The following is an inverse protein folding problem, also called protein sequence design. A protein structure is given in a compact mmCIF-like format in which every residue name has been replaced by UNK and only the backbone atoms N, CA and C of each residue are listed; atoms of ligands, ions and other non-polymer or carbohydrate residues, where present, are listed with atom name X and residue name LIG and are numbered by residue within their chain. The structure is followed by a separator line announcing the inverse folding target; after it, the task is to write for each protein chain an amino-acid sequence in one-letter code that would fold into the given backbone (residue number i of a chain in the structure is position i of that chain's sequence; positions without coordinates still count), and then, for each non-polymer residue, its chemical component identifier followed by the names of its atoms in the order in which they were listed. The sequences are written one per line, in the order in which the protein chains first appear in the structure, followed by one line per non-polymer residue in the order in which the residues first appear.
data_IF_472083764082
#
_entry.id   IF_472083764082
#
_cell.length_a   1.000
_cell.length_b   1.000
_cell.length_c   1.000
_cell.angle_alpha   90.00
_cell.angle_beta   90.00
_cell.angle_gamma   90.00
#
_symmetry.space_group_name_H-M   'P 1'
#
loop_
_entity.id
_entity.type
_entity.pdbx_description
1 polymer ?
#
# COMPACT_ATOMS: atom_id res chain seq x y z
N UNK A 1 -7.05 55.50 -95.69
CA UNK A 1 -8.26 55.61 -94.84
C UNK A 1 -8.61 54.57 -93.50
N UNK A 2 -8.33 53.35 -94.42
CA UNK A 2 -8.76 52.24 -93.20
C UNK A 2 -7.47 52.04 -92.16
N UNK A 3 -6.52 52.34 -92.18
CA UNK A 3 -5.36 52.33 -91.05
C UNK A 3 -5.16 52.94 -90.16
N UNK A 4 -5.50 53.76 -89.92
CA UNK A 4 -5.56 55.06 -88.73
C UNK A 4 -6.48 54.68 -87.86
N UNK A 5 -7.42 54.39 -88.27
CA UNK A 5 -8.93 54.18 -87.29
C UNK A 5 -8.86 52.76 -86.65
N UNK A 6 -8.03 51.53 -87.37
CA UNK A 6 -7.60 50.57 -87.22
C UNK A 6 -6.61 50.82 -85.92
N UNK A 7 -5.71 51.46 -86.04
CA UNK A 7 -4.80 51.74 -85.07
C UNK A 7 -5.34 52.18 -83.83
N UNK A 8 -6.10 53.12 -83.83
CA UNK A 8 -7.01 54.01 -83.01
C UNK A 8 -7.90 52.92 -82.07
N UNK A 9 -8.23 52.08 -82.93
CA UNK A 9 -9.21 51.05 -82.48
C UNK A 9 -8.80 49.97 -81.00
N UNK A 10 -7.20 49.37 -81.85
CA UNK A 10 -6.22 48.55 -81.79
C UNK A 10 -5.76 49.48 -80.08
N UNK A 11 -5.11 50.85 -80.46
CA UNK A 11 -4.75 51.35 -78.69
C UNK A 11 -5.89 51.07 -77.86
N UNK A 12 -6.78 51.47 -77.91
CA UNK A 12 -8.75 51.85 -77.25
C UNK A 12 -8.69 50.57 -76.55
N UNK A 13 -8.79 49.46 -77.28
CA UNK A 13 -8.55 48.19 -77.02
C UNK A 13 -7.65 47.92 -75.81
N UNK A 14 -6.50 48.10 -76.41
CA UNK A 14 -5.00 47.89 -75.38
C UNK A 14 -5.52 48.50 -73.46
N UNK A 15 -5.61 50.17 -73.80
CA UNK A 15 -6.05 51.09 -72.92
C UNK A 15 -7.10 50.66 -72.06
N UNK A 16 -8.21 49.92 -72.52
CA UNK A 16 -9.01 49.06 -71.72
C UNK A 16 -8.38 47.70 -70.72
N UNK A 17 -8.08 46.75 -71.24
CA UNK A 17 -7.40 45.72 -70.59
C UNK A 17 -6.48 46.08 -69.91
N UNK A 18 -5.55 46.90 -70.46
CA UNK A 18 -4.18 47.63 -69.30
C UNK A 18 -4.96 48.02 -67.99
N UNK A 19 -5.96 48.77 -68.21
CA UNK A 19 -6.89 49.44 -66.76
C UNK A 19 -7.75 48.17 -66.10
N UNK A 20 -8.23 46.89 -66.85
CA UNK A 20 -8.98 46.17 -66.54
C UNK A 20 -7.59 45.71 -65.40
N UNK A 21 -6.80 45.27 -66.07
CA UNK A 21 -5.77 44.48 -65.36
C UNK A 21 -4.84 44.89 -64.09
N UNK A 22 -4.87 46.32 -64.15
CA UNK A 22 -4.54 47.68 -63.06
C UNK A 22 -5.36 47.13 -62.32
N UNK A 23 -6.62 47.08 -61.99
CA UNK A 23 -7.98 46.64 -61.62
C UNK A 23 -7.64 45.56 -60.83
N UNK A 24 -7.78 44.35 -61.51
CA UNK A 24 -7.30 43.09 -61.32
C UNK A 24 -6.14 42.82 -60.13
N UNK A 25 -5.19 43.82 -60.42
CA UNK A 25 -3.50 43.71 -59.45
C UNK A 25 -4.24 44.62 -58.08
N UNK A 26 -4.94 45.87 -58.15
CA UNK A 26 -4.82 46.68 -57.25
C UNK A 26 -5.78 45.60 -56.05
N UNK A 27 -7.06 45.02 -56.47
CA UNK A 27 -7.77 44.09 -55.55
C UNK A 27 -7.09 43.02 -55.34
N UNK A 28 -6.16 42.36 -55.67
CA UNK A 28 -5.30 41.20 -55.28
C UNK A 28 -4.22 41.97 -53.92
N UNK A 29 -3.79 42.91 -54.53
CA UNK A 29 -2.70 43.72 -53.75
C UNK A 29 -3.57 44.33 -52.65
N UNK A 30 -4.89 44.09 -51.48
CA UNK A 30 -5.11 44.74 -50.53
C UNK A 30 -5.63 45.81 -51.30
N UNK A 31 -6.11 46.36 -52.22
CA UNK A 31 -6.40 47.68 -52.85
C UNK A 31 -5.42 48.85 -52.96
N UNK A 32 -4.35 48.43 -53.09
CA UNK A 32 -3.32 49.05 -52.99
C UNK A 32 -2.22 48.98 -54.01
N UNK A 33 -1.51 50.00 -54.93
CA UNK A 33 -0.66 50.01 -55.46
C UNK A 33 1.19 49.91 -55.34
N UNK A 34 2.04 49.83 -55.93
CA UNK A 34 3.28 49.51 -55.94
C UNK A 34 3.52 51.28 -55.63
N UNK A 35 3.44 52.12 -55.79
CA UNK A 35 3.71 53.99 -55.56
C UNK A 35 3.11 54.27 -54.00
N UNK A 36 2.02 53.37 -53.32
CA UNK A 36 1.61 53.41 -52.05
C UNK A 36 2.61 53.15 -51.01
N UNK A 37 2.98 54.03 -50.15
CA UNK A 37 3.53 53.85 -48.98
C UNK A 37 3.71 52.26 -48.00
N UNK A 38 2.13 51.94 -48.09
CA UNK A 38 2.16 50.78 -47.53
C UNK A 38 1.68 49.49 -48.42
N UNK A 39 2.20 49.48 -49.76
CA UNK A 39 2.05 48.51 -50.04
C UNK A 39 2.86 47.27 -49.66
N UNK A 40 1.68 46.09 -49.66
CA UNK A 40 2.14 44.72 -48.92
C UNK A 40 3.49 43.95 -49.65
N UNK A 41 3.52 44.14 -50.82
CA UNK A 41 4.24 42.95 -51.63
C UNK A 41 5.62 44.10 -52.15
N UNK A 42 5.98 44.81 -51.65
CA UNK A 42 7.27 46.33 -52.12
C UNK A 42 8.10 44.92 -52.03
N UNK A 43 9.02 44.79 -51.49
CA UNK A 43 10.58 43.92 -52.01
C UNK A 43 10.39 43.28 -52.88
N UNK A 44 9.30 42.70 -52.71
CA UNK A 44 8.95 41.45 -53.59
C UNK A 44 8.78 41.74 -55.63
N UNK A 45 8.05 42.75 -55.39
CA UNK A 45 7.75 43.82 -56.51
C UNK A 45 9.05 44.53 -57.24
N UNK A 46 10.22 45.13 -56.30
CA UNK A 46 11.28 45.55 -56.74
C UNK A 46 12.38 44.52 -56.91
N UNK A 47 11.80 42.84 -57.03
CA UNK A 47 12.83 41.81 -57.14
C UNK A 47 12.03 41.57 -58.67
N UNK A 48 10.96 41.86 -59.63
CA UNK A 48 10.55 41.18 -60.37
C UNK A 48 11.28 41.72 -61.84
N UNK A 49 11.16 41.29 -62.61
CA UNK A 49 12.00 42.09 -64.15
C UNK A 49 10.68 43.30 -64.64
N UNK A 50 12.23 43.69 -64.95
CA UNK A 50 11.33 45.29 -64.96
C UNK A 50 10.53 45.42 -66.87
N UNK A 51 11.22 44.35 -67.45
CA UNK A 51 10.46 43.60 -69.14
C UNK A 51 9.26 42.99 -69.28
N UNK A 52 8.48 43.43 -70.13
CA UNK A 52 7.47 42.62 -70.29
C UNK A 52 7.59 41.08 -70.64
N UNK A 53 8.95 40.82 -71.43
CA UNK A 53 9.16 39.10 -72.20
C UNK A 53 9.88 38.85 -71.36
N UNK A 54 10.31 39.48 -70.19
CA UNK A 54 11.22 38.28 -68.45
C UNK A 54 10.18 38.19 -67.71
N UNK A 55 9.10 38.61 -67.87
CA UNK A 55 7.89 39.03 -66.32
C UNK A 55 7.02 37.58 -66.83
N UNK A 56 6.67 37.59 -68.07
CA UNK A 56 5.91 36.50 -69.15
C UNK A 56 6.34 35.13 -68.78
N UNK A 57 8.08 34.87 -68.84
CA UNK A 57 8.52 34.11 -68.70
C UNK A 57 8.96 33.94 -67.18
N UNK A 58 9.03 34.66 -66.13
CA UNK A 58 8.88 34.33 -64.94
C UNK A 58 7.26 33.50 -64.26
N UNK A 59 6.71 34.28 -64.93
CA UNK A 59 5.55 33.85 -64.62
C UNK A 59 4.94 32.18 -64.75
N UNK A 60 5.27 32.57 -66.08
CA UNK A 60 4.94 30.76 -66.72
C UNK A 60 6.14 29.73 -66.10
N UNK A 61 7.16 29.65 -65.40
CA UNK A 61 8.60 29.32 -64.20
C UNK A 61 7.83 29.09 -63.31
N UNK A 62 7.19 29.89 -62.73
CA UNK A 62 5.91 30.11 -61.62
C UNK A 62 4.62 29.06 -61.57
N UNK A 63 3.89 29.27 -62.88
CA UNK A 63 2.67 28.40 -62.96
C UNK A 63 3.36 27.07 -63.16
N UNK A 64 4.43 26.39 -64.01
CA UNK A 64 5.04 25.45 -63.72
C UNK A 64 5.54 24.85 -62.73
N UNK A 65 5.96 25.64 -61.61
CA UNK A 65 6.38 25.45 -60.10
C UNK A 65 4.74 24.67 -59.52
N UNK A 66 4.00 26.15 -59.63
CA UNK A 66 2.75 25.14 -59.19
C UNK A 66 2.25 24.08 -59.54
N UNK A 67 2.40 23.91 -60.70
CA UNK A 67 1.47 22.97 -61.54
C UNK A 67 2.38 21.54 -60.62
N UNK A 68 4.07 21.54 -60.97
CA UNK A 68 4.35 20.37 -60.18
C UNK A 68 4.72 20.02 -59.11
N UNK A 69 4.67 21.12 -58.05
CA UNK A 69 3.99 21.59 -56.64
C UNK A 69 2.69 20.46 -56.84
N UNK A 70 2.36 18.90 -55.95
CA UNK A 70 1.22 18.42 -55.61
C UNK A 70 0.72 19.42 -54.68
N UNK A 71 -0.28 19.81 -54.78
CA UNK A 71 -1.31 20.47 -54.14
C UNK A 71 -1.12 19.28 -52.37
N UNK A 72 -1.07 20.17 -51.57
CA UNK A 72 -0.34 19.61 -50.39
C UNK A 72 -1.84 19.12 -49.85
N UNK A 73 -1.92 18.02 -49.37
CA UNK A 73 -2.97 17.38 -48.92
C UNK A 73 -3.98 18.36 -47.81
N UNK A 74 -4.95 18.88 -47.45
CA UNK A 74 -5.10 20.00 -46.53
C UNK A 74 -5.44 18.39 -45.29
N UNK A 75 -5.78 17.40 -45.79
CA UNK A 75 -5.73 16.07 -44.87
C UNK A 75 -4.66 16.05 -44.26
N UNK A 76 -3.30 15.73 -44.79
CA UNK A 76 -1.99 15.47 -43.67
C UNK A 76 -2.10 16.94 -42.72
N UNK A 77 -2.38 17.89 -42.70
CA UNK A 77 -2.14 19.14 -42.08
C UNK A 77 -3.05 19.13 -40.70
N UNK A 78 -4.58 18.85 -41.17
CA UNK A 78 -5.72 17.87 -40.19
C UNK A 78 -5.34 17.05 -39.37
N UNK A 79 -4.52 15.93 -40.10
CA UNK A 79 -4.04 14.59 -39.47
C UNK A 79 -2.90 14.91 -37.81
N UNK A 80 -1.98 16.02 -38.75
CA UNK A 80 -1.06 16.03 -38.12
C UNK A 80 -1.63 17.24 -36.82
N UNK A 81 -2.95 18.42 -36.99
CA UNK A 81 -2.87 18.73 -35.99
C UNK A 81 -3.84 18.27 -35.36
N UNK A 82 -4.32 16.95 -35.41
CA UNK A 82 -5.54 15.90 -34.53
C UNK A 82 -4.42 15.08 -34.10
N UNK A 83 -3.18 14.72 -34.20
CA UNK A 83 -1.90 13.49 -33.97
C UNK A 83 -1.28 14.82 -32.87
N UNK A 84 -1.08 15.80 -32.79
CA UNK A 84 -0.69 16.64 -31.74
C UNK A 84 -1.54 17.11 -30.66
N UNK A 85 -3.07 16.76 -31.13
CA UNK A 85 -3.66 17.10 -29.78
C UNK A 85 -4.19 15.78 -28.88
N UNK A 86 -3.62 14.69 -29.62
CA UNK A 86 -3.99 13.49 -29.21
C UNK A 86 -2.25 13.06 -28.52
N UNK A 87 -1.21 13.28 -29.07
CA UNK A 87 -0.27 13.33 -28.78
C UNK A 87 0.03 13.92 -26.79
N UNK A 88 -0.59 15.50 -26.96
CA UNK A 88 -0.78 16.32 -25.88
C UNK A 88 -1.83 15.63 -25.00
N UNK A 89 -2.78 14.93 -24.95
CA UNK A 89 -3.86 14.90 -24.27
C UNK A 89 -3.58 13.55 -23.74
N UNK A 90 -2.44 12.35 -24.78
CA UNK A 90 -1.63 11.35 -23.94
C UNK A 90 -0.73 12.02 -22.94
N UNK A 91 0.11 12.74 -23.12
CA UNK A 91 0.90 13.16 -22.58
C UNK A 91 1.01 13.05 -20.77
N UNK A 92 -0.43 14.31 -20.90
CA UNK A 92 -1.19 14.65 -19.71
C UNK A 92 -1.78 13.41 -18.88
N UNK A 93 -2.10 12.75 -19.36
CA UNK A 93 -2.65 11.29 -19.20
C UNK A 93 -1.60 10.24 -18.13
N UNK A 94 -0.55 10.22 -19.00
CA UNK A 94 0.58 9.48 -18.17
C UNK A 94 1.21 10.60 -17.17
N UNK A 95 1.16 11.62 -17.42
CA UNK A 95 1.29 12.32 -16.09
C UNK A 95 0.81 12.75 -15.13
N UNK A 96 -0.78 12.85 -15.38
CA UNK A 96 -1.85 12.53 -14.38
C UNK A 96 -1.28 11.04 -13.30
N UNK A 97 -1.40 9.92 -14.15
CA UNK A 97 -1.45 8.60 -13.87
C UNK A 97 0.15 8.39 -12.95
N UNK A 98 1.04 8.94 -13.16
CA UNK A 98 2.44 9.11 -13.34
C UNK A 98 2.45 10.27 -11.60
N UNK A 99 1.66 11.13 -11.36
CA UNK A 99 1.99 11.69 -10.12
C UNK A 99 0.52 10.79 -9.73
N UNK A 100 -0.57 10.52 -9.51
CA UNK A 100 -1.40 9.06 -8.73
C UNK A 100 -0.80 8.21 -8.45
N UNK A 101 0.06 7.46 -9.02
CA UNK A 101 0.69 6.28 -8.69
C UNK A 101 1.92 7.14 -7.35
N UNK A 102 2.28 8.21 -7.86
CA UNK A 102 3.93 8.52 -7.09
C UNK A 102 2.50 8.60 -5.15
N UNK A 103 1.65 9.65 -5.82
CA UNK A 103 0.88 9.85 -4.10
C UNK A 103 0.36 8.51 -3.43
N UNK A 104 0.23 7.58 -4.41
CA UNK A 104 -0.31 6.16 -4.06
C UNK A 104 0.84 5.46 -3.25
N UNK A 105 2.00 5.54 -3.46
CA UNK A 105 2.91 4.92 -3.02
C UNK A 105 3.79 5.71 -1.72
N UNK A 106 3.20 7.20 -1.65
CA UNK A 106 3.60 7.99 -0.05
C UNK A 106 2.25 7.67 0.91
N UNK A 107 1.02 7.40 0.17
CA UNK A 107 0.38 7.26 1.49
C UNK A 107 0.78 5.90 1.64
N UNK A 108 1.07 4.54 0.71
CA UNK A 108 2.16 2.92 1.30
C UNK A 108 2.80 3.50 2.29
N UNK A 109 3.62 3.92 2.30
CA UNK A 109 4.78 4.70 3.06
C UNK A 109 4.44 5.23 4.28
N UNK A 110 3.47 6.62 4.10
CA UNK A 110 3.12 6.67 5.68
C UNK A 110 2.07 5.79 6.66
N UNK A 111 1.05 5.06 5.50
CA UNK A 111 0.59 4.03 6.37
C UNK A 111 1.45 2.71 7.09
N UNK A 112 2.34 2.32 6.32
CA UNK A 112 3.77 1.71 7.13
C UNK A 112 4.19 2.29 8.17
N UNK A 113 4.81 3.53 8.27
CA UNK A 113 5.41 4.37 9.44
C UNK A 113 4.48 4.68 10.40
N UNK A 114 3.27 4.61 10.03
CA UNK A 114 2.58 5.16 11.33
C UNK A 114 2.04 3.22 11.58
N UNK A 115 1.79 2.02 11.22
CA UNK A 115 1.54 0.74 11.59
C UNK A 115 2.55 0.35 12.05
N UNK A 116 3.85 0.02 11.51
CA UNK A 116 4.50 -0.91 11.41
C UNK A 116 5.06 -0.64 13.08
N UNK A 117 5.74 0.35 13.71
CA UNK A 117 6.85 0.83 14.36
C UNK A 117 5.88 0.62 15.89
N UNK A 118 4.50 0.65 15.95
CA UNK A 118 3.47 0.23 16.83
C UNK A 118 3.49 -1.27 17.15
N UNK A 119 3.33 -1.90 16.18
CA UNK A 119 2.92 -3.51 16.31
C UNK A 119 4.54 -3.79 16.57
N UNK A 120 5.48 -3.67 16.24
CA UNK A 120 7.05 -4.01 16.68
C UNK A 120 6.99 -3.89 17.98
N UNK A 121 6.07 -2.67 18.88
CA UNK A 121 6.84 -2.11 20.13
C UNK A 121 6.04 -3.15 21.30
N UNK A 122 4.36 -3.46 20.59
CA UNK A 122 3.75 -4.37 21.13
C UNK A 122 4.17 -5.58 21.05
N UNK A 123 4.89 -5.95 19.88
CA UNK A 123 5.65 -7.31 19.82
C UNK A 123 6.94 -7.36 20.73
N UNK A 124 7.72 -6.22 20.98
CA UNK A 124 9.09 -6.21 22.25
C UNK A 124 8.42 -6.53 22.86
N UNK A 125 7.39 -6.11 23.56
CA UNK A 125 6.78 -6.01 25.01
C UNK A 125 6.37 -7.39 25.87
N UNK A 126 5.22 -7.79 24.44
CA UNK A 126 4.94 -9.58 25.07
C UNK A 126 6.21 -10.23 24.99
N UNK A 127 7.35 -9.69 24.32
CA UNK A 127 8.68 -10.77 23.82
C UNK A 127 9.84 -11.03 25.32
N UNK A 128 9.61 -9.26 25.75
CA UNK A 128 10.34 -9.65 27.15
C UNK A 128 9.43 -10.19 27.81
N UNK A 129 8.27 -10.17 28.16
CA UNK A 129 7.36 -10.81 29.22
C UNK A 129 7.28 -12.36 29.14
N UNK A 130 7.34 -12.41 27.58
CA UNK A 130 7.03 -14.38 27.39
C UNK A 130 8.62 -14.90 27.59
N UNK A 131 9.39 -13.87 27.39
CA UNK A 131 11.01 -14.05 27.49
C UNK A 131 11.34 -14.70 29.02
N UNK A 132 10.83 -13.58 29.99
CA UNK A 132 10.95 -13.57 31.26
C UNK A 132 10.50 -14.99 32.01
N UNK A 133 9.41 -15.16 31.43
CA UNK A 133 7.93 -16.14 31.69
C UNK A 133 9.14 -17.34 31.50
N UNK A 134 9.22 -17.60 30.31
CA UNK A 134 10.36 -18.81 29.85
C UNK A 134 11.13 -19.19 30.80
N UNK A 135 12.09 -18.00 30.86
CA UNK A 135 13.31 -18.08 32.07
C UNK A 135 13.44 -18.97 33.15
N UNK A 136 11.87 -18.20 33.86
CA UNK A 136 11.48 -19.11 35.06
C UNK A 136 11.11 -20.34 34.87
N UNK A 137 11.03 -20.79 33.74
CA UNK A 137 10.87 -22.29 33.81
C UNK A 137 12.22 -22.98 33.68
N UNK A 138 13.10 -22.79 33.11
CA UNK A 138 14.74 -23.08 33.23
C UNK A 138 14.55 -23.36 31.16
N UNK A 139 13.76 -22.60 30.79
CA UNK A 139 13.67 -22.67 29.23
C UNK A 139 14.10 -20.92 28.22
N UNK A 140 14.41 -20.73 27.16
CA UNK A 140 14.77 -19.73 26.59
C UNK A 140 13.36 -19.64 25.57
N UNK A 141 13.09 -18.34 25.17
CA UNK A 141 11.84 -18.24 24.13
C UNK A 141 11.93 -17.18 23.71
N UNK A 142 11.62 -16.49 22.48
CA UNK A 142 11.97 -15.33 21.67
C UNK A 142 10.24 -15.51 20.85
N UNK A 143 10.15 -14.26 20.82
CA UNK A 143 9.12 -13.40 20.12
C UNK A 143 9.24 -12.38 18.65
N UNK A 144 9.15 -13.00 17.41
CA UNK A 144 9.54 -12.13 16.37
C UNK A 144 8.54 -12.30 15.47
N UNK A 145 8.17 -10.60 14.65
CA UNK A 145 7.83 -10.74 13.64
C UNK A 145 8.45 -11.15 12.71
N UNK A 146 8.16 -12.10 11.66
CA UNK A 146 8.59 -12.34 10.54
C UNK A 146 7.53 -12.41 9.56
N UNK A 147 8.66 -11.55 8.84
CA UNK A 147 8.16 -10.59 7.37
C UNK A 147 8.42 -11.63 5.84
N UNK A 148 8.69 -12.81 6.19
CA UNK A 148 8.86 -13.66 5.19
C UNK A 148 10.06 -13.33 4.60
N UNK A 149 10.22 -13.29 3.00
CA UNK A 149 11.00 -12.79 2.56
C UNK A 149 11.62 -11.56 2.46
N UNK A 150 10.31 -10.42 2.50
CA UNK A 150 10.72 -8.64 1.89
C UNK A 150 9.80 -8.37 2.93
N UNK A 151 10.30 -7.08 3.10
CA UNK A 151 9.20 -6.04 4.07
C UNK A 151 7.88 -5.78 3.18
N UNK A 152 8.04 -6.01 2.05
CA UNK A 152 6.35 -6.10 1.33
C UNK A 152 5.32 -6.98 1.02
N UNK A 153 5.92 -8.10 1.77
CA UNK A 153 5.26 -9.44 1.42
C UNK A 153 4.32 -9.56 2.85
N UNK A 154 3.59 -8.70 3.00
CA UNK A 154 2.44 -8.19 3.90
C UNK A 154 1.74 -9.40 4.03
N UNK A 155 1.54 -10.71 3.02
CA UNK A 155 0.28 -11.68 3.12
C UNK A 155 1.05 -12.30 4.19
N UNK A 156 2.49 -12.33 3.95
CA UNK A 156 3.07 -13.43 4.40
C UNK A 156 3.81 -13.27 6.43
N UNK A 157 2.97 -11.72 6.27
CA UNK A 157 3.13 -11.69 7.92
C UNK A 157 2.96 -13.02 9.15
N UNK A 158 4.18 -12.57 9.45
CA UNK A 158 3.41 -13.95 10.76
C UNK A 158 4.33 -14.01 12.39
N UNK A 159 3.59 -13.80 13.54
CA UNK A 159 4.36 -13.60 14.55
C UNK A 159 5.15 -15.26 14.79
N UNK A 160 6.39 -15.12 14.88
CA UNK A 160 7.31 -16.25 15.06
C UNK A 160 7.71 -16.63 16.33
N UNK A 161 7.25 -17.56 16.70
CA UNK A 161 7.61 -17.96 18.48
C UNK A 161 8.60 -18.93 18.46
N UNK A 162 9.76 -18.53 19.18
CA UNK A 162 10.92 -19.91 19.07
C UNK A 162 11.10 -19.67 20.39
N UNK A 163 11.42 -21.02 20.81
CA UNK A 163 11.95 -21.72 21.76
C UNK A 163 13.13 -22.48 22.11
N UNK A 164 13.68 -22.60 23.35
CA UNK A 164 14.79 -23.35 23.49
C UNK A 164 14.33 -24.47 24.69
N UNK A 165 14.08 -25.39 25.12
CA UNK A 165 14.06 -25.98 26.02
C UNK A 165 14.62 -26.42 26.40
N UNK A 166 16.24 -26.97 25.93
CA UNK A 166 17.61 -27.40 26.51
C UNK A 166 18.36 -26.67 26.68
N UNK A 167 19.58 -26.79 27.37
CA UNK A 167 20.83 -25.41 26.85
C UNK A 167 21.54 -25.60 25.47
N UNK A 168 21.41 -27.13 25.37
CA UNK A 168 22.47 -27.51 24.19
C UNK A 168 21.49 -27.60 22.72
N UNK A 169 20.71 -27.26 22.88
CA UNK A 169 19.86 -26.86 21.67
C UNK A 169 19.77 -25.42 20.69
N UNK A 170 19.52 -25.25 19.97
CA UNK A 170 19.29 -23.53 19.24
C UNK A 170 17.93 -23.40 19.37
N UNK A 171 17.75 -22.00 19.40
CA UNK A 171 16.31 -21.06 19.65
C UNK A 171 15.69 -21.82 17.93
N UNK A 172 14.62 -22.58 18.39
CA UNK A 172 13.96 -23.11 17.29
C UNK A 172 12.28 -22.56 17.29
N UNK A 173 11.95 -22.04 15.89
CA UNK A 173 10.76 -21.59 15.75
C UNK A 173 9.92 -23.16 16.33
N UNK A 174 8.22 -22.82 16.99
CA UNK A 174 7.47 -23.72 17.33
C UNK A 174 6.76 -24.51 15.98
N UNK A 175 7.16 -25.35 15.49
CA UNK A 175 6.53 -26.51 14.54
C UNK A 175 6.17 -27.59 15.19
N UNK A 176 5.45 -27.88 14.89
CA UNK A 176 4.33 -29.45 14.74
C UNK A 176 5.51 -30.43 14.62
N UNK A 177 6.53 -30.55 14.43
CA UNK A 177 7.68 -31.46 13.70
C UNK A 177 8.75 -31.69 14.75
N UNK A 178 8.92 -30.52 15.29
CA UNK A 178 10.03 -30.11 16.20
C UNK A 178 10.21 -30.03 17.76
N UNK A 179 8.94 -30.34 18.54
CA UNK A 179 8.44 -30.17 19.25
C UNK A 179 7.64 -30.90 20.04
N UNK A 180 7.88 -31.60 20.89
CA UNK A 180 6.69 -32.64 21.82
C UNK A 180 5.06 -31.77 22.14
N UNK A 181 4.28 -32.57 22.26
CA UNK A 181 2.86 -32.20 22.32
C UNK A 181 2.73 -31.14 23.45
N UNK A 182 3.51 -31.97 24.69
CA UNK A 182 3.63 -31.13 25.79
C UNK A 182 4.43 -29.60 25.86
N UNK A 183 5.45 -29.81 25.21
CA UNK A 183 6.45 -28.48 25.17
C UNK A 183 5.53 -27.68 24.03
N UNK A 184 4.68 -27.85 23.04
CA UNK A 184 3.73 -26.86 22.56
C UNK A 184 2.71 -26.41 23.05
N UNK A 185 1.82 -27.17 24.46
CA UNK A 185 0.51 -26.67 24.67
C UNK A 185 1.08 -26.44 25.83
N UNK A 186 2.95 -25.92 26.47
CA UNK A 186 3.39 -25.27 27.83
C UNK A 186 3.79 -23.86 26.68
N UNK A 187 4.43 -24.05 25.66
CA UNK A 187 5.06 -22.87 24.69
C UNK A 187 3.22 -22.07 24.52
N UNK A 188 1.99 -22.65 24.30
CA UNK A 188 0.59 -21.62 23.67
C UNK A 188 0.68 -20.97 25.26
N UNK A 189 0.23 -21.85 26.15
CA UNK A 189 0.03 -21.56 27.80
C UNK A 189 0.96 -20.66 27.85
N UNK A 190 2.13 -20.55 27.88
CA UNK A 190 2.86 -18.68 28.18
C UNK A 190 2.53 -17.81 27.70
N UNK A 191 2.43 -18.20 25.94
CA UNK A 191 2.21 -16.93 24.99
C UNK A 191 0.73 -16.29 25.36
N UNK A 192 -0.15 -17.01 25.60
CA UNK A 192 -1.64 -16.84 26.41
C UNK A 192 -1.77 -15.43 27.43
N UNK A 193 -0.80 -16.16 28.01
CA UNK A 193 -0.68 -15.38 29.49
C UNK A 193 0.41 -14.28 29.09
N UNK A 194 1.22 -14.19 28.65
CA UNK A 194 2.00 -12.91 28.59
C UNK A 194 1.70 -11.74 27.49
N UNK A 195 0.55 -12.17 26.85
CA UNK A 195 -0.35 -11.38 26.15
C UNK A 195 -1.73 -10.76 26.99
N UNK A 196 -2.28 -11.72 27.88
CA UNK A 196 -3.25 -11.22 28.49
C UNK A 196 -2.64 -10.48 30.02
N UNK A 197 -1.80 -9.84 30.09
CA UNK A 197 -0.27 -9.44 31.08
C UNK A 197 -1.27 -7.83 30.41
N UNK A 198 -1.35 -7.58 28.97
CA UNK A 198 -1.09 -6.74 28.44
C UNK A 198 -2.24 -6.10 28.35
N UNK A 199 -3.56 -6.97 28.19
CA UNK A 199 -4.66 -6.93 28.10
C UNK A 199 -5.15 -6.10 29.54
N UNK A 200 -6.39 -5.38 29.37
CA UNK A 200 -6.58 -5.09 30.20
C UNK A 200 -8.16 -5.28 30.92
N UNK A 201 -8.31 -6.12 31.27
CA UNK A 201 -9.45 -6.68 31.67
C UNK A 201 -9.52 -7.14 33.26
N UNK A 202 -11.04 -6.48 33.58
CA UNK A 202 -10.91 -6.68 35.19
C UNK A 202 -11.84 -8.28 35.77
N UNK A 203 -11.79 -9.31 34.98
CA UNK A 203 -12.05 -10.80 35.36
C UNK A 203 -11.41 -11.37 33.84
N UNK A 204 -11.10 -12.58 34.15
CA UNK A 204 -10.68 -13.57 33.25
C UNK A 204 -10.73 -15.21 34.02
N UNK A 205 -11.12 -15.89 32.46
CA UNK A 205 -11.80 -17.05 33.29
C UNK A 205 -10.97 -18.21 32.08
N UNK A 206 -9.94 -19.13 32.87
CA UNK A 206 -9.12 -19.53 31.99
C UNK A 206 -9.44 -21.47 32.36
N UNK A 207 -10.25 -22.10 31.33
CA UNK A 207 -10.12 -23.37 31.99
C UNK A 207 -9.28 -24.55 31.31
N UNK A 208 -8.91 -25.89 31.91
CA UNK A 208 -8.12 -26.66 31.55
C UNK A 208 -6.66 -25.98 30.58
N UNK A 209 -6.39 -25.57 31.09
CA UNK A 209 -5.01 -24.79 30.42
C UNK A 209 -3.75 -25.78 30.76
N UNK A 210 -3.87 -26.22 31.89
CA UNK A 210 -3.03 -27.44 32.58
C UNK A 210 -2.95 -28.59 31.54
N UNK A 211 -4.30 -28.94 31.31
CA UNK A 211 -4.05 -30.33 29.67
C UNK A 211 -3.50 -30.97 29.39
N UNK A 212 -2.63 -31.70 28.30
CA UNK A 212 -2.01 -31.79 27.42
C UNK A 212 -0.39 -32.00 27.35
N UNK A 213 -0.25 -31.66 29.01
CA UNK A 213 1.18 -32.00 29.14
C UNK A 213 1.88 -32.67 30.01
N UNK A 214 3.15 -33.24 30.30
CA UNK A 214 3.30 -34.41 31.41
C UNK A 214 3.06 -33.06 33.03
N UNK A 215 3.56 -34.55 33.75
CA UNK A 215 2.96 -33.80 34.90
C UNK A 215 4.19 -33.45 35.77
N UNK A 216 5.42 -32.97 35.04
CA UNK A 216 6.42 -31.64 35.16
C UNK A 216 6.16 -30.32 34.93
N UNK A 217 5.84 -30.33 33.64
CA UNK A 217 5.70 -29.50 33.00
C UNK A 217 4.31 -28.65 33.55
N UNK A 218 3.85 -29.40 33.41
CA UNK A 218 1.94 -28.80 34.25
C UNK A 218 1.75 -28.40 35.20
N UNK A 219 3.04 -28.54 36.81
CA UNK A 219 3.37 -28.32 37.88
C UNK A 219 4.50 -26.81 37.81
N UNK A 220 5.52 -27.13 36.86
CA UNK A 220 5.82 -25.34 36.91
C UNK A 220 4.70 -24.67 35.97
N UNK A 221 4.03 -24.73 35.27
CA UNK A 221 2.83 -24.10 34.26
C UNK A 221 2.39 -23.50 35.42
N UNK A 222 1.64 -24.40 36.40
CA UNK A 222 0.27 -23.91 37.46
C UNK A 222 1.29 -22.88 38.45
N UNK A 223 2.37 -23.09 38.74
CA UNK A 223 3.22 -22.25 39.80
C UNK A 223 3.15 -20.91 39.57
N UNK A 224 4.01 -21.23 37.57
CA UNK A 224 4.29 -19.55 36.93
C UNK A 224 2.91 -18.97 36.91
N UNK A 225 1.59 -19.79 36.20
CA UNK A 225 0.74 -18.81 36.49
C UNK A 225 0.06 -18.30 37.72
N UNK A 226 0.02 -18.90 38.75
CA UNK A 226 -0.53 -18.38 40.41
C UNK A 226 0.53 -17.11 40.56
N UNK A 227 2.08 -17.31 40.48
CA UNK A 227 2.76 -16.73 40.87
C UNK A 227 2.63 -15.22 40.33
N UNK A 228 2.67 -15.23 38.60
CA UNK A 228 2.43 -14.00 37.72
C UNK A 228 0.89 -13.47 38.32
N UNK A 229 -0.26 -14.00 38.53
CA UNK A 229 -1.54 -13.60 38.61
C UNK A 229 -1.57 -12.92 39.86
N UNK A 230 -0.71 -13.46 40.78
CA UNK A 230 -1.21 -13.10 42.30
C UNK A 230 0.17 -11.88 42.26
N UNK A 231 1.34 -11.48 41.71
CA UNK A 231 2.25 -10.62 41.98
C UNK A 231 1.80 -9.22 41.35
N UNK A 232 0.52 -9.50 40.55
CA UNK A 232 0.45 -8.46 39.76
C UNK A 232 -0.57 -7.85 40.25
N UNK A 233 -0.56 -6.41 40.28
CA UNK A 233 -2.78 -6.17 40.52
C UNK A 233 -3.38 -5.94 39.26
N UNK A 234 -3.52 -7.17 38.85
CA UNK A 234 -4.30 -7.38 37.79
C UNK A 234 -5.50 -8.18 38.20
N UNK A 235 -6.64 -7.95 37.35
CA UNK A 235 -8.20 -8.44 37.33
C UNK A 235 -8.10 -9.82 38.04
N UNK A 236 -9.37 -10.16 38.69
CA UNK A 236 -9.62 -11.35 39.22
C UNK A 236 -9.37 -12.04 37.78
N UNK A 237 -8.56 -13.50 38.34
CA UNK A 237 -8.53 -14.79 37.46
C UNK A 237 -9.41 -15.95 38.33
N UNK A 238 -10.18 -16.87 37.61
CA UNK A 238 -10.72 -17.99 37.65
C UNK A 238 -10.11 -18.85 36.94
N UNK A 239 -9.36 -19.82 37.91
CA UNK A 239 -8.79 -21.25 37.40
C UNK A 239 -10.04 -22.26 37.39
N UNK A 240 -10.30 -23.26 36.16
CA UNK A 240 -10.69 -23.96 35.91
C UNK A 240 -9.95 -25.23 35.76
N UNK A 241 -10.19 -26.15 36.80
CA UNK A 241 -9.45 -27.65 36.67
C UNK A 241 -9.95 -28.60 37.09
N UNK A 242 -9.89 -29.69 36.41
CA UNK A 242 -10.46 -31.11 36.70
C UNK A 242 -9.43 -31.69 37.64
N UNK A 243 -8.09 -30.67 37.47
CA UNK A 243 -6.87 -31.82 38.19
C UNK A 243 -6.35 -30.77 39.14
N UNK A 244 -6.42 -31.25 40.70
CA UNK A 244 -6.05 -30.65 41.50
C UNK A 244 -4.47 -31.35 41.66
N UNK A 245 -3.56 -30.29 41.95
CA UNK A 245 -2.14 -30.85 41.74
C UNK A 245 -1.35 -30.56 43.25
N UNK A 246 -0.92 -31.39 43.88
CA UNK A 246 -0.93 -31.40 45.15
C UNK A 246 0.41 -30.93 45.82
N UNK A 247 0.43 -30.13 46.49
CA UNK A 247 2.10 -29.40 47.24
C UNK A 247 2.25 -28.82 46.56
N UNK A 248 1.03 -27.43 45.93
CA UNK A 248 1.18 -26.14 45.33
C UNK A 248 1.31 -25.29 46.19
N UNK A 249 2.34 -24.00 45.96
CA UNK A 249 2.51 -22.99 46.68
C UNK A 249 1.11 -22.01 46.95
N UNK A 250 0.62 -21.86 47.48
CA UNK A 250 -0.56 -21.18 48.47
C UNK A 250 -0.13 -19.71 48.93
N UNK A 251 -1.14 -18.74 48.43
CA UNK A 251 -0.77 -17.32 48.86
C UNK A 251 -2.34 -16.91 49.44
N UNK A 252 -2.37 -16.13 50.00
CA UNK A 252 -3.80 -15.20 51.01
C UNK A 252 -4.77 -14.85 49.82
N UNK A 253 -3.93 -14.53 48.43
CA UNK A 253 -4.77 -14.20 47.51
C UNK A 253 -5.32 -15.28 46.48
N UNK A 254 -4.69 -16.43 47.03
CA UNK A 254 -5.67 -17.12 46.14
C UNK A 254 -6.91 -18.08 46.92
N UNK A 255 -8.00 -18.32 46.53
CA UNK A 255 -9.39 -19.04 47.26
C UNK A 255 -9.23 -20.48 46.31
N UNK A 256 -9.49 -21.50 46.80
CA UNK A 256 -10.03 -22.82 46.24
C UNK A 256 -10.87 -23.37 46.34
N UNK A 257 -11.48 -23.38 45.32
CA UNK A 257 -13.02 -23.59 45.77
C UNK A 257 -13.41 -24.88 44.56
N UNK A 258 -13.34 -25.88 45.76
CA UNK A 258 -13.53 -27.78 45.68
C UNK A 258 -15.23 -27.81 44.99
N UNK A 259 -15.60 -28.24 43.59
CA UNK A 259 -17.05 -28.35 43.32
C UNK A 259 -17.93 -29.59 43.48
N UNK A 260 -18.33 -30.29 44.08
CA UNK A 260 -18.56 -31.39 44.84
C UNK A 260 -20.24 -31.68 44.41
N UNK A 261 -20.24 -31.91 43.42
CA UNK A 261 -21.61 -32.24 42.92
C UNK A 261 -22.37 -34.10 42.70
N UNK A 262 -22.65 -34.31 43.21
CA UNK A 262 -23.06 -36.20 42.91
C UNK A 262 -24.57 -36.26 43.50
N UNK A 263 -25.14 -37.21 43.54
CA UNK A 263 -26.92 -37.58 44.12
C UNK A 263 -26.50 -38.06 45.23
N UNK A 264 -24.95 -38.94 45.43
CA UNK A 264 -25.10 -39.34 46.95
C UNK A 264 -23.71 -38.42 47.60
N UNK A 265 -23.83 -37.42 47.34
CA UNK A 265 -22.79 -36.28 48.05
C UNK A 265 -23.97 -35.43 49.11
N UNK A 266 -22.78 -35.03 50.39
CA UNK A 266 -23.26 -35.04 51.21
C UNK A 266 -24.12 -33.68 51.62
N UNK A 267 -25.29 -33.22 51.83
CA UNK A 267 -26.23 -31.84 51.57
C UNK A 267 -25.08 -30.66 52.44
N UNK A 268 -24.41 -29.71 51.72
CA UNK A 268 -23.81 -28.38 52.28
C UNK A 268 -24.49 -27.90 53.44
N UNK A 269 -25.80 -28.27 54.04
CA UNK A 269 -25.89 -27.77 55.42
C UNK A 269 -25.47 -28.90 56.44
N UNK A 270 -24.75 -30.03 56.38
CA UNK A 270 -24.40 -30.93 56.87
C UNK A 270 -22.94 -31.42 56.92
N UNK A 271 -22.15 -30.91 55.89
CA UNK A 271 -20.61 -30.25 55.89
C UNK A 271 -20.23 -29.70 56.58
N UNK A 272 -19.01 -30.24 57.85
CA UNK A 272 -18.28 -30.16 58.54
C UNK A 272 -17.20 -29.74 58.54
N UNK A 273 -16.62 -28.33 57.87
CA UNK A 273 -14.89 -28.04 57.73
C UNK A 273 -14.03 -28.47 58.60
N UNK A 274 -14.54 -28.02 60.21
CA UNK A 274 -13.61 -28.52 60.86
C UNK A 274 -12.87 -30.13 61.40
N UNK A 275 -14.55 -30.95 60.88
CA UNK A 275 -14.26 -32.12 60.80
C UNK A 275 -13.42 -32.85 59.81
N UNK A 276 -13.90 -32.16 58.56
CA UNK A 276 -13.05 -32.99 57.26
C UNK A 276 -11.38 -32.57 57.67
N UNK A 277 -11.07 -31.05 58.20
CA UNK A 277 -9.53 -30.71 58.30
C UNK A 277 -8.85 -31.92 59.42
N UNK A 278 -9.65 -32.19 60.58
CA UNK A 278 -9.40 -32.70 61.00
C UNK A 278 -8.66 -34.30 61.27
N UNK A 279 -10.06 -34.72 59.74
CA UNK A 279 -10.14 -36.19 59.01
C UNK A 279 -8.10 -35.88 58.03
N UNK A 280 -8.43 -34.98 57.32
CA UNK A 280 -7.24 -34.78 56.48
C UNK A 280 -5.90 -34.49 56.99
N UNK A 281 -5.79 -34.06 58.01
CA UNK A 281 -4.18 -33.46 58.97
C UNK A 281 -3.93 -35.33 59.29
N UNK A 282 -4.83 -36.26 59.70
CA UNK A 282 -4.78 -37.59 60.44
C UNK A 282 -4.75 -38.31 59.27
N UNK A 283 -4.82 -38.05 57.43
CA UNK A 283 -4.71 -39.01 56.29
C UNK A 283 -3.46 -39.11 56.04
N UNK A 284 -2.65 -40.18 56.57
CA UNK A 284 -1.40 -40.77 55.79
C UNK A 284 -2.23 -41.13 54.31
N UNK A 285 -1.44 -41.09 53.18
CA UNK A 285 -1.63 -41.49 52.03
C UNK A 285 -1.11 -43.10 51.67
#
# INVERSE_FOLDING_TARGET
MATLENIENLLTRAKSTAKEKLLEAKQSCNNKLPQDPSFPYKEEFEALPTTMAALMEHSGELQTRIHFMDKGDDQVIKEYEEREKTISKLKADVNNSSSVNKQMEDKMIQLREAWLPPLEELLQGIGVTFGDMFAKMGCAGEIKLDKGGSDEDYDKYGIAILVRFRDNELLQQLTRHTQSGGERALTTAIYLMSLQLRVTSPFRCVDEINQGMDPINERKMFQLLVKVTTDCDNGQYFLLTPKLLSKLDYNPKIMVHTIQNGRTIMNYKKWKLNKFLECARNYTP
#
